data_IF_451641172938
#
_entry.id   IF_451641172938
#
_cell.length_a   1.000
_cell.length_b   1.000
_cell.length_c   1.000
_cell.angle_alpha   90.00
_cell.angle_beta   90.00
_cell.angle_gamma   90.00
#
_symmetry.space_group_name_H-M   'P 1'
#
loop_
_entity.id
_entity.type
_entity.pdbx_description
1 polymer ?
#
# COMPACT_ATOMS: atom_id res chain seq x y z
N UNK A 1 12.38 -14.84 -9.76
CA UNK A 1 11.81 -15.14 -8.32
C UNK A 1 11.71 -14.09 -7.51
N UNK A 2 10.81 -13.36 -6.92
CA UNK A 2 10.33 -12.25 -6.26
C UNK A 2 11.00 -12.59 -5.04
N UNK A 3 11.81 -11.68 -4.09
CA UNK A 3 12.58 -11.95 -3.29
C UNK A 3 11.23 -11.67 -2.32
N UNK A 4 11.36 -13.08 -1.44
CA UNK A 4 10.14 -12.97 -0.26
C UNK A 4 10.33 -11.41 0.30
N UNK A 5 9.91 -10.63 0.92
CA UNK A 5 9.92 -9.82 2.52
C UNK A 5 10.31 -10.30 3.71
N UNK A 6 11.17 -9.63 4.30
CA UNK A 6 10.42 -10.57 5.69
C UNK A 6 10.96 -9.74 6.78
N UNK A 7 10.09 -9.67 7.39
CA UNK A 7 10.11 -8.33 8.60
C UNK A 7 11.39 -8.54 9.67
N UNK A 8 11.63 -7.40 9.60
CA UNK A 8 13.23 -7.09 10.17
C UNK A 8 13.28 -6.91 11.83
N UNK A 9 12.03 -6.54 12.70
CA UNK A 9 11.53 -6.43 14.20
C UNK A 9 11.53 -4.68 14.19
N UNK A 10 11.80 -4.31 12.88
CA UNK A 10 11.82 -2.80 13.22
C UNK A 10 10.87 -2.37 12.17
N UNK A 11 10.02 -1.14 13.30
CA UNK A 11 8.75 -0.34 11.98
C UNK A 11 9.21 0.25 10.80
N UNK A 12 8.85 -0.73 9.88
CA UNK A 12 9.01 0.11 8.38
C UNK A 12 8.68 1.62 7.88
N UNK A 13 7.97 2.20 8.81
CA UNK A 13 7.49 3.50 8.54
C UNK A 13 8.64 4.76 9.10
N UNK A 14 10.12 4.19 9.64
CA UNK A 14 10.99 4.74 9.57
C UNK A 14 11.26 5.44 10.79
N UNK A 15 9.81 5.22 12.27
CA UNK A 15 10.39 5.59 13.54
C UNK A 15 11.07 5.03 14.33
N UNK A 16 11.57 3.72 14.01
CA UNK A 16 12.52 3.26 14.88
C UNK A 16 11.96 2.45 15.84
N UNK A 17 10.53 2.28 15.96
CA UNK A 17 9.83 1.48 16.86
C UNK A 17 9.93 -0.09 16.76
N UNK A 18 9.99 -0.92 17.87
CA UNK A 18 10.15 -2.69 17.80
C UNK A 18 8.55 -2.69 17.04
N UNK A 19 8.72 -3.65 16.13
CA UNK A 19 7.74 -4.71 15.66
C UNK A 19 7.35 -6.16 16.50
N UNK A 20 6.09 -6.04 16.86
CA UNK A 20 5.92 -7.85 17.19
C UNK A 20 6.27 -9.03 16.29
N UNK A 21 6.62 -9.86 16.15
CA UNK A 21 7.10 -10.94 15.55
C UNK A 21 5.84 -10.90 14.60
N UNK A 22 6.96 -11.41 12.92
CA UNK A 22 6.44 -11.28 11.90
C UNK A 22 5.87 -9.95 11.24
N UNK A 23 5.05 -9.09 12.26
CA UNK A 23 4.87 -7.60 11.84
C UNK A 23 6.04 -6.73 10.99
N UNK A 24 5.46 -5.82 10.02
CA UNK A 24 6.85 -5.22 9.36
C UNK A 24 5.95 -3.52 10.12
N UNK A 25 5.05 -3.37 10.62
CA UNK A 25 4.54 -1.88 11.04
C UNK A 25 4.27 -2.02 12.27
N UNK A 26 4.44 -1.28 13.22
CA UNK A 26 3.32 -0.88 14.65
C UNK A 26 1.66 -0.55 14.06
N UNK A 27 0.57 -1.00 15.01
CA UNK A 27 -0.25 -0.38 14.51
C UNK A 27 -0.50 0.43 13.74
N UNK A 28 -0.88 0.88 12.52
CA UNK A 28 -1.29 1.62 12.14
C UNK A 28 -0.08 2.74 11.36
N UNK A 29 0.94 2.20 11.45
CA UNK A 29 2.02 3.05 10.53
C UNK A 29 2.48 2.33 8.99
N UNK A 30 1.75 1.78 8.72
CA UNK A 30 1.68 1.27 7.36
C UNK A 30 1.09 2.39 6.63
N UNK A 31 0.00 2.88 6.90
CA UNK A 31 -1.05 4.26 6.44
C UNK A 31 0.00 5.41 6.14
N UNK A 32 0.79 5.07 7.71
CA UNK A 32 1.70 6.51 7.29
C UNK A 32 2.80 6.70 6.64
N UNK A 33 3.37 5.48 6.58
CA UNK A 33 4.50 5.18 5.34
C UNK A 33 3.82 5.27 4.06
N UNK A 34 2.98 4.69 3.36
CA UNK A 34 1.95 4.63 2.34
C UNK A 34 1.67 6.24 2.32
N UNK A 35 1.36 7.16 2.61
CA UNK A 35 1.39 7.96 2.64
C UNK A 35 2.31 9.23 2.69
N UNK A 36 3.24 9.03 3.31
CA UNK A 36 4.84 9.83 3.68
C UNK A 36 5.14 9.17 1.72
N UNK A 37 5.58 8.14 1.48
CA UNK A 37 6.02 7.80 0.29
C UNK A 37 5.25 8.33 -0.97
N UNK A 38 3.68 8.48 -0.86
CA UNK A 38 2.87 9.34 -2.13
C UNK A 38 3.37 10.80 -1.56
N UNK A 39 3.44 11.20 -0.85
CA UNK A 39 3.57 12.47 -0.43
C UNK A 39 5.06 12.93 -1.75
N UNK A 40 5.87 12.42 -1.30
CA UNK A 40 7.60 12.28 -1.05
C UNK A 40 7.58 12.26 -3.11
N UNK A 41 7.19 10.77 -3.44
CA UNK A 41 7.53 10.65 -4.74
C UNK A 41 6.47 11.14 -5.82
N UNK A 42 5.58 11.70 -5.39
CA UNK A 42 3.78 12.46 -6.18
C UNK A 42 3.80 13.50 -5.69
N UNK A 43 4.47 14.16 -5.03
CA UNK A 43 3.01 15.22 -4.59
C UNK A 43 1.74 15.18 -3.85
N UNK A 44 1.33 14.06 -4.03
CA UNK A 44 -0.15 13.81 -3.56
C UNK A 44 -0.49 12.60 -4.00
N UNK A 45 -2.04 11.87 -3.43
CA UNK A 45 -2.66 11.10 -3.93
C UNK A 45 -3.23 11.20 -5.10
N UNK A 46 -3.67 12.68 -5.26
CA UNK A 46 -4.07 12.77 -7.10
C UNK A 46 -3.15 12.42 -8.15
N UNK A 47 -2.17 13.05 -7.87
CA UNK A 47 -1.03 13.03 -8.84
C UNK A 47 -0.67 11.48 -8.84
N UNK A 48 -0.29 10.61 -7.69
CA UNK A 48 -0.42 9.41 -7.92
C UNK A 48 -1.45 8.42 -8.08
N UNK A 49 -2.93 9.09 -8.46
CA UNK A 49 -3.66 8.20 -9.11
C UNK A 49 -3.40 8.64 -10.48
N UNK A 50 -3.03 9.27 -11.18
CA UNK A 50 -3.54 9.98 -12.36
C UNK A 50 -2.05 9.48 -12.91
N UNK A 51 -0.94 9.13 -12.10
CA UNK A 51 -0.01 8.82 -12.51
C UNK A 51 0.18 6.94 -12.88
N UNK A 52 -0.65 6.26 -12.01
CA UNK A 52 -1.95 4.70 -11.92
C UNK A 52 -2.24 4.63 -13.11
N UNK A 53 -2.90 5.73 -13.81
CA UNK A 53 -4.21 5.31 -14.96
C UNK A 53 -5.22 5.34 -14.26
N UNK A 54 -5.49 6.08 -12.50
CA UNK A 54 -6.65 6.30 -11.97
C UNK A 54 -7.03 7.81 -12.06
N UNK A 55 -8.48 7.82 -11.98
CA UNK A 55 -9.07 9.17 -12.24
C UNK A 55 -10.52 9.52 -13.07
N UNK A 56 -10.45 10.63 -13.28
CA UNK A 56 -11.84 11.01 -13.89
C UNK A 56 -11.56 11.34 -15.18
N UNK A 57 -12.18 9.92 -16.04
CA UNK A 57 -12.43 9.59 -17.49
C UNK A 57 -11.12 8.04 -16.87
N UNK A 58 -10.22 7.99 -16.50
CA UNK A 58 -9.78 6.98 -16.41
C UNK A 58 -10.18 5.75 -15.86
N UNK A 59 -9.45 4.82 -15.35
CA UNK A 59 -9.91 3.37 -14.65
C UNK A 59 -10.14 4.26 -13.12
N UNK A 60 -11.47 3.22 -12.40
CA UNK A 60 -12.38 3.57 -11.30
C UNK A 60 -11.16 2.58 -10.50
N UNK A 61 -11.04 3.70 -9.34
CA UNK A 61 -10.30 2.61 -7.97
C UNK A 61 -11.05 1.74 -7.74
N UNK A 62 -12.10 2.20 -7.01
CA UNK A 62 -13.18 1.29 -6.38
C UNK A 62 -13.83 0.27 -7.14
N UNK A 63 -13.93 0.08 -8.38
CA UNK A 63 -14.68 -0.92 -9.47
C UNK A 63 -13.33 -1.84 -9.59
N UNK A 64 -12.40 -1.14 -9.58
CA UNK A 64 -11.15 -1.85 -10.00
C UNK A 64 -10.63 -2.85 -8.72
N UNK A 65 -11.14 -2.59 -7.12
CA UNK A 65 -10.89 -3.33 -6.16
C UNK A 65 -12.10 -4.14 -5.82
N UNK A 66 -13.03 -3.42 -6.53
CA UNK A 66 -14.01 -4.80 -6.30
C UNK A 66 -14.18 -6.04 -7.43
N UNK A 67 -13.82 -5.72 -8.40
CA UNK A 67 -12.89 -6.41 -9.33
C UNK A 67 -12.16 -7.52 -8.78
N UNK A 68 -11.30 -7.19 -8.10
CA UNK A 68 -10.07 -7.73 -8.06
C UNK A 68 -10.40 -9.12 -7.00
N UNK A 69 -11.20 -8.11 -5.74
CA UNK A 69 -12.18 -9.12 -4.63
C UNK A 69 -12.67 -10.09 -5.02
N UNK A 70 -13.62 -10.19 -5.80
CA UNK A 70 -14.62 -10.97 -6.75
C UNK A 70 -13.50 -12.22 -7.13
N UNK A 71 -12.87 -12.23 -7.88
CA UNK A 71 -12.01 -12.95 -8.60
C UNK A 71 -11.03 -13.51 -7.38
N UNK A 72 -10.64 -13.35 -6.77
CA UNK A 72 -9.71 -13.74 -5.40
C UNK A 72 -11.14 -14.89 -4.54
N UNK A 73 -12.27 -14.60 -4.74
CA UNK A 73 -13.40 -15.46 -4.10
C UNK A 73 -13.60 -16.53 -4.83
N UNK A 74 -13.55 -15.97 -5.79
CA UNK A 74 -14.31 -17.55 -7.04
C UNK A 74 -12.62 -18.17 -7.38
N UNK A 75 -11.73 -17.62 -6.63
CA UNK A 75 -10.59 -18.71 -6.68
C UNK A 75 -10.64 -19.16 -6.02
N UNK A 76 -11.24 -19.80 -4.78
CA UNK A 76 -11.20 -19.91 -3.19
C UNK A 76 -12.48 -20.93 -2.86
#
# INVERSE_FOLDING_TARGET
>A
MPQRLIPTGTCWCGCGGETGRGSFFLPGHDKVAESAVILVEYSGVPEFLAKHGYGPGGKNARQAFQEWRDKGKAAR
#
